data_IF_060719973757
#
_entry.id   IF_060719973757
#
_cell.length_a   1.000
_cell.length_b   1.000
_cell.length_c   1.000
_cell.angle_alpha   90.00
_cell.angle_beta   90.00
_cell.angle_gamma   90.00
#
_symmetry.space_group_name_H-M   'P 1'
#
loop_
_entity.id
_entity.type
_entity.pdbx_description
1 polymer ?
#
# COMPACT_ATOMS: atom_id res chain seq x y z
N UNK A 1 -17.48 10.50 8.35
CA UNK A 1 -15.94 11.27 9.50
C UNK A 1 -14.76 10.20 9.68
N UNK A 2 -13.90 10.89 9.26
CA UNK A 2 -12.50 10.21 9.82
C UNK A 2 -11.30 10.62 8.19
N UNK A 3 -11.77 11.55 7.75
CA UNK A 3 -10.95 12.02 6.51
C UNK A 3 -10.57 13.54 7.27
N UNK A 4 -9.48 13.89 7.42
CA UNK A 4 -8.72 15.32 7.53
C UNK A 4 -9.81 16.43 6.50
N UNK A 5 -9.69 17.31 7.05
CA UNK A 5 -10.40 18.77 5.83
C UNK A 5 -9.94 18.60 4.36
N UNK A 6 -8.28 18.48 4.39
CA UNK A 6 -7.23 18.51 3.74
C UNK A 6 -7.89 17.35 2.30
N UNK A 7 -7.92 15.95 3.22
CA UNK A 7 -8.46 14.69 2.53
C UNK A 7 -9.60 14.90 1.51
N UNK A 8 -10.84 15.67 2.82
CA UNK A 8 -11.86 16.14 2.19
C UNK A 8 -12.24 17.02 0.93
N UNK A 9 -11.83 17.89 1.34
CA UNK A 9 -11.31 18.76 -0.21
C UNK A 9 -10.72 18.33 -1.26
N UNK A 10 -9.79 17.54 -0.96
CA UNK A 10 -8.84 16.79 -2.28
C UNK A 10 -10.05 15.51 -3.38
N UNK A 11 -11.21 15.30 -2.40
CA UNK A 11 -12.00 14.22 -2.83
C UNK A 11 -13.10 14.82 -3.47
N UNK A 12 -13.51 16.22 -2.95
CA UNK A 12 -14.44 16.87 -3.57
C UNK A 12 -14.52 17.62 -4.43
N UNK A 13 -13.33 17.90 -4.51
CA UNK A 13 -12.95 18.86 -5.75
C UNK A 13 -12.45 17.74 -7.18
N UNK A 14 -12.40 16.47 -7.34
CA UNK A 14 -12.21 16.03 -8.30
C UNK A 14 -13.59 16.72 -8.75
N UNK A 15 -13.72 16.73 -10.36
CA UNK A 15 -14.37 16.83 -11.35
C UNK A 15 -14.18 15.93 -12.66
N UNK A 16 -15.39 15.35 -13.19
CA UNK A 16 -15.53 14.54 -14.65
C UNK A 16 -16.94 14.01 -14.77
N UNK A 17 -17.23 13.84 -16.31
CA UNK A 17 -18.26 13.25 -16.31
C UNK A 17 -18.80 11.84 -16.14
N UNK A 18 -17.21 11.57 -15.68
CA UNK A 18 -17.00 10.16 -15.44
C UNK A 18 -16.68 9.81 -13.87
N UNK A 19 -17.02 10.72 -12.88
CA UNK A 19 -16.36 10.82 -11.52
C UNK A 19 -17.44 11.34 -10.92
N UNK A 20 -17.86 10.08 -9.87
CA UNK A 20 -18.74 10.38 -8.61
C UNK A 20 -17.92 10.87 -7.06
N UNK A 21 -18.48 11.14 -6.33
CA UNK A 21 -18.22 11.36 -5.13
C UNK A 21 -19.19 11.18 -4.11
N UNK A 22 -19.08 9.76 -3.13
CA UNK A 22 -19.74 9.67 -2.20
C UNK A 22 -19.35 9.51 -0.83
N UNK A 23 -19.97 9.96 0.12
CA UNK A 23 -19.56 10.06 1.34
C UNK A 23 -20.56 8.78 2.34
N UNK A 24 -19.33 8.03 2.91
CA UNK A 24 -20.08 7.11 3.98
C UNK A 24 -20.10 7.55 5.14
N UNK A 25 -21.32 6.93 6.04
CA UNK A 25 -21.66 7.02 6.94
C UNK A 25 -20.99 6.19 8.22
N UNK A 26 -19.60 6.66 8.77
CA UNK A 26 -18.76 5.39 9.08
C UNK A 26 -17.56 5.98 9.06
N UNK A 27 -16.42 4.99 9.08
CA UNK A 27 -14.97 5.40 9.29
C UNK A 27 -13.96 5.01 7.58
N UNK A 28 -12.96 4.75 7.60
CA UNK A 28 -12.85 4.54 6.55
C UNK A 28 -12.52 2.91 6.61
N UNK A 29 -12.37 1.88 7.21
CA UNK A 29 -12.45 0.45 7.45
C UNK A 29 -14.64 -0.18 7.12
N UNK A 30 -15.44 0.85 7.35
CA UNK A 30 -16.46 0.71 6.59
C UNK A 30 -16.41 0.90 5.64
N UNK A 31 -16.23 2.00 4.94
CA UNK A 31 -15.69 2.32 3.53
C UNK A 31 -15.38 0.75 3.00
N UNK A 32 -14.30 0.67 3.38
CA UNK A 32 -13.06 -0.60 2.74
C UNK A 32 -13.81 -1.65 2.75
N UNK A 33 -14.53 -2.03 3.62
CA UNK A 33 -15.24 -3.34 3.93
C UNK A 33 -16.49 -3.15 2.89
N UNK A 34 -17.14 -1.81 2.78
CA UNK A 34 -18.34 -2.17 1.71
C UNK A 34 -17.57 -2.47 0.40
N UNK A 35 -16.19 -1.79 0.10
CA UNK A 35 -16.06 -1.95 -1.34
C UNK A 35 -15.52 -3.59 -1.58
N UNK A 36 -14.80 -4.27 -0.18
CA UNK A 36 -14.62 -5.67 -0.27
C UNK A 36 -16.09 -6.00 -0.98
N UNK A 37 -16.99 -6.23 -0.57
CA UNK A 37 -18.30 -6.69 -0.55
C UNK A 37 -18.78 -6.49 -2.46
N UNK A 38 -18.29 -5.28 -2.47
CA UNK A 38 -19.14 -4.93 -4.04
C UNK A 38 -18.12 -5.77 -5.05
N UNK A 39 -16.89 -5.67 -4.19
CA UNK A 39 -16.05 -6.64 -5.49
C UNK A 39 -16.20 -8.14 -5.26
N UNK A 40 -16.46 -8.92 -4.49
CA UNK A 40 -17.07 -10.26 -3.93
C UNK A 40 -18.65 -10.36 -4.72
N UNK A 41 -19.47 -9.79 -4.31
CA UNK A 41 -21.01 -9.78 -4.57
C UNK A 41 -20.61 -10.57 -6.86
N UNK A 42 -21.02 -11.89 -6.32
CA UNK A 42 -20.99 -12.26 -8.15
C UNK A 42 -22.15 -11.39 -9.17
N UNK A 43 -23.07 -11.86 -8.52
CA UNK A 43 -24.31 -10.98 -9.02
C UNK A 43 -24.21 -9.91 -9.77
N UNK A 44 -23.99 -8.91 -9.01
CA UNK A 44 -23.24 -7.67 -9.72
C UNK A 44 -22.55 -7.34 -10.45
N UNK A 45 -21.39 -8.34 -10.08
CA UNK A 45 -20.20 -8.48 -11.26
C UNK A 45 -20.81 -8.87 -12.46
N UNK A 46 -21.75 -10.17 -12.51
CA UNK A 46 -22.53 -10.37 -13.86
C UNK A 46 -23.44 -9.06 -14.28
N UNK A 47 -24.20 -8.61 -13.45
CA UNK A 47 -25.16 -7.36 -14.40
C UNK A 47 -24.41 -6.17 -14.80
N UNK A 48 -22.95 -5.79 -14.13
CA UNK A 48 -22.12 -5.30 -14.64
C UNK A 48 -21.24 -5.33 -16.23
N UNK A 49 -20.78 -6.92 -16.19
CA UNK A 49 -20.67 -7.65 -17.46
C UNK A 49 -21.69 -7.33 -18.43
N UNK A 50 -22.82 -7.65 -18.24
CA UNK A 50 -23.57 -7.26 -19.40
C UNK A 50 -23.56 -5.94 -20.14
N UNK A 51 -22.97 -4.77 -19.08
CA UNK A 51 -23.12 -3.28 -19.40
C UNK A 51 -21.70 -2.80 -20.17
N UNK A 52 -20.80 -4.14 -20.30
CA UNK A 52 -19.68 -3.87 -20.54
C UNK A 52 -18.84 -3.49 -19.75
N UNK A 53 -19.07 -3.65 -18.06
CA UNK A 53 -18.28 -2.34 -16.89
C UNK A 53 -17.60 -3.64 -16.30
N UNK A 54 -16.66 -3.16 -15.40
CA UNK A 54 -15.85 -4.49 -14.79
C UNK A 54 -15.50 -3.62 -13.24
N UNK A 55 -15.25 -3.94 -12.24
CA UNK A 55 -14.72 -3.02 -10.96
C UNK A 55 -13.16 -3.27 -10.96
N UNK A 56 -12.38 -2.37 -10.88
CA UNK A 56 -11.15 -1.86 -10.70
C UNK A 56 -10.96 -1.40 -9.50
N UNK A 57 -9.79 -1.05 -9.21
CA UNK A 57 -8.95 -0.04 -7.67
C UNK A 57 -8.34 0.49 -8.17
N UNK A 58 -8.37 2.21 -7.64
CA UNK A 58 -7.12 2.50 -7.49
C UNK A 58 -6.21 2.75 -6.52
N UNK A 59 -6.28 2.23 -5.60
CA UNK A 59 -5.27 2.08 -4.66
C UNK A 59 -4.12 1.13 -4.54
N UNK A 60 -3.16 1.13 -3.63
CA UNK A 60 -1.86 0.00 -4.02
C UNK A 60 -2.14 -1.29 -3.85
N UNK A 61 -2.97 -1.93 -3.22
CA UNK A 61 -3.88 -3.44 -4.04
C UNK A 61 -3.73 -3.51 -5.46
N UNK A 62 -4.02 -2.47 -6.06
CA UNK A 62 -3.99 -3.34 -7.42
C UNK A 62 -2.67 -3.14 -7.87
N UNK A 63 -2.00 -4.08 -8.54
CA UNK A 63 -0.48 -4.27 -9.04
C UNK A 63 -0.14 -2.96 -10.02
N UNK A 64 -0.96 -2.60 -10.98
CA UNK A 64 -1.05 -1.56 -11.58
C UNK A 64 -0.64 0.04 -11.05
N UNK A 65 -0.87 -0.17 -9.47
CA UNK A 65 -0.56 0.79 -8.64
C UNK A 65 0.97 1.18 -8.30
N UNK A 66 1.57 -0.51 -8.16
CA UNK A 66 2.48 -0.60 -7.52
C UNK A 66 3.69 -0.61 -8.45
N UNK A 67 3.45 -1.33 -9.73
CA UNK A 67 4.53 -1.24 -11.13
C UNK A 67 5.02 -0.04 -11.59
N UNK A 68 4.38 0.95 -11.94
CA UNK A 68 5.05 2.12 -11.98
C UNK A 68 6.01 3.04 -10.76
N UNK A 69 5.36 2.66 -9.40
CA UNK A 69 6.25 3.27 -8.68
C UNK A 69 7.85 2.65 -8.72
N UNK A 70 8.10 1.56 -9.27
CA UNK A 70 9.26 0.82 -9.77
C UNK A 70 10.17 2.38 -10.15
N UNK A 71 9.42 2.83 -11.72
CA UNK A 71 10.31 3.84 -11.89
C UNK A 71 10.75 4.77 -11.05
N UNK A 72 10.21 4.74 -10.27
CA UNK A 72 11.18 6.17 -8.86
C UNK A 72 12.23 6.51 -8.45
N UNK A 73 12.33 4.80 -8.20
CA UNK A 73 13.95 4.15 -7.89
C UNK A 73 14.47 4.66 -8.75
N UNK A 74 14.34 3.51 -9.71
CA UNK A 74 15.45 4.13 -11.31
C UNK A 74 15.91 5.64 -11.53
N UNK A 75 14.75 6.26 -11.84
CA UNK A 75 14.80 7.39 -12.13
C UNK A 75 15.41 8.45 -10.77
N UNK A 76 15.21 8.20 -9.38
CA UNK A 76 16.10 8.71 -8.70
C UNK A 76 17.49 8.27 -8.69
N UNK A 77 18.18 7.11 -9.09
CA UNK A 77 19.46 6.61 -9.40
C UNK A 77 19.80 7.14 -10.97
N UNK A 78 19.59 6.60 -11.53
CA UNK A 78 20.09 7.90 -12.55
C UNK A 78 20.03 9.05 -12.29
N UNK A 79 19.51 9.84 -12.06
CA UNK A 79 19.37 11.48 -11.34
C UNK A 79 20.38 11.59 -10.44
N UNK A 80 21.02 10.80 -9.47
CA UNK A 80 22.12 10.78 -8.51
C UNK A 80 23.63 10.50 -9.20
N UNK A 81 23.47 9.83 -10.62
CA UNK A 81 24.26 9.28 -11.34
C UNK A 81 24.51 10.88 -11.99
N UNK A 82 23.35 11.19 -12.52
CA UNK A 82 23.45 12.23 -13.71
C UNK A 82 24.30 13.63 -12.37
N UNK A 83 23.92 13.89 -11.79
CA UNK A 83 24.31 14.53 -11.13
C UNK A 83 25.79 14.31 -10.47
N UNK A 84 26.25 13.46 -10.41
CA UNK A 84 27.56 12.97 -9.99
C UNK A 84 27.73 12.84 -8.31
N UNK A 85 26.85 12.36 -7.85
CA UNK A 85 26.22 12.35 -6.85
C UNK A 85 27.13 11.13 -6.08
N UNK A 86 26.51 9.85 -6.83
CA UNK A 86 27.47 8.39 -6.64
C UNK A 86 27.76 8.04 -7.86
N UNK A 87 28.63 6.99 -7.81
CA UNK A 87 29.16 6.38 -8.54
C UNK A 87 28.64 5.43 -9.43
N UNK A 88 28.69 4.59 -10.49
CA UNK A 88 27.88 3.53 -11.30
C UNK A 88 28.29 2.70 -10.02
N UNK A 89 26.89 1.89 -9.55
CA UNK A 89 27.08 0.52 -8.90
C UNK A 89 27.54 0.91 -7.67
N UNK A 90 27.48 2.09 -6.86
CA UNK A 90 27.26 2.55 -5.99
C UNK A 90 25.87 2.78 -4.84
N UNK A 91 25.78 1.89 -3.96
CA UNK A 91 24.18 1.58 -3.10
C UNK A 91 24.06 2.65 -2.73
N UNK A 92 22.32 3.32 -2.75
CA UNK A 92 21.88 3.69 -2.08
C UNK A 92 20.98 3.31 -1.11
N UNK A 93 20.97 4.13 -0.17
CA UNK A 93 19.84 3.07 1.26
C UNK A 93 18.30 4.49 0.60
N UNK A 94 17.35 3.77 0.96
CA UNK A 94 16.44 4.58 0.20
C UNK A 94 15.50 4.67 2.11
N UNK A 95 14.87 5.26 2.08
CA UNK A 95 13.93 5.68 3.20
C UNK A 95 12.69 6.23 2.50
N UNK A 96 11.79 5.19 3.16
CA UNK A 96 10.32 5.91 2.63
C UNK A 96 9.37 5.73 3.69
N UNK A 97 8.19 6.43 3.73
CA UNK A 97 7.59 6.51 4.84
C UNK A 97 6.54 5.42 4.57
N UNK A 98 5.89 4.78 5.37
CA UNK A 98 6.02 3.70 5.03
C UNK A 98 4.26 3.48 5.16
N UNK A 99 3.19 3.53 5.04
CA UNK A 99 1.70 3.05 5.76
C UNK A 99 1.34 1.76 4.81
N UNK A 100 0.70 1.74 3.22
CA UNK A 100 0.38 0.49 2.81
C UNK A 100 1.48 -0.34 2.24
N UNK A 101 2.36 -0.29 2.49
CA UNK A 101 3.76 -0.71 2.09
C UNK A 101 4.02 -1.03 0.23
N UNK A 102 3.16 0.01 -0.42
CA UNK A 102 3.22 -0.54 -2.03
C UNK A 102 4.32 0.73 -2.45
N UNK A 103 4.74 1.16 -1.83
CA UNK A 103 5.92 2.03 -2.30
C UNK A 103 7.30 1.51 -2.05
N UNK A 104 7.24 0.99 -0.60
CA UNK A 104 8.82 0.39 -0.44
C UNK A 104 8.89 -0.97 -0.93
N UNK A 105 7.82 -1.52 -0.78
CA UNK A 105 7.51 -3.02 -2.21
C UNK A 105 7.88 -2.42 -3.95
N UNK A 106 7.64 -1.51 -4.00
CA UNK A 106 8.29 -1.08 -5.36
C UNK A 106 9.66 -0.64 -5.13
N UNK A 107 10.38 -0.31 -4.18
CA UNK A 107 11.46 -0.46 -3.88
C UNK A 107 12.56 -1.88 -3.83
N UNK A 108 11.77 -2.04 -2.92
CA UNK A 108 12.66 -3.59 -3.52
C UNK A 108 12.67 -4.57 -4.75
N UNK A 109 11.29 -4.44 -5.32
CA UNK A 109 11.47 -4.95 -6.77
C UNK A 109 12.39 -4.10 -7.65
N UNK A 110 12.70 -2.76 -7.66
CA UNK A 110 13.93 -2.27 -8.47
C UNK A 110 15.18 -2.89 -7.99
N UNK A 111 15.01 -3.08 -6.69
CA UNK A 111 16.43 -3.46 -6.26
C UNK A 111 17.04 -4.58 -6.46
N UNK A 112 15.62 -5.99 -6.92
CA UNK A 112 15.56 -7.14 -7.54
C UNK A 112 15.81 -7.21 -8.83
N UNK A 113 15.65 -5.88 -9.95
CA UNK A 113 15.27 -6.00 -11.23
C UNK A 113 17.17 -5.30 -10.87
N UNK A 114 17.73 -5.32 -10.01
CA UNK A 114 19.38 -4.59 -10.63
C UNK A 114 19.94 -3.21 -10.26
N UNK A 115 18.64 -2.30 -9.16
CA UNK A 115 19.34 -0.74 -9.09
C UNK A 115 19.69 -1.12 -7.73
N UNK A 116 21.15 -0.88 -7.63
CA UNK A 116 22.22 -1.06 -6.52
C UNK A 116 21.47 -0.14 -5.39
N UNK A 117 20.57 -0.51 -4.70
CA UNK A 117 20.08 -0.23 -3.59
C UNK A 117 20.10 -1.22 -2.16
N UNK A 118 20.58 -0.56 -1.31
CA UNK A 118 21.41 -0.99 0.10
C UNK A 118 20.06 -1.55 0.78
N UNK A 119 20.01 -0.34 1.91
CA UNK A 119 19.01 -0.65 2.89
C UNK A 119 17.61 0.28 2.54
N UNK A 120 16.58 -0.94 2.49
CA UNK A 120 15.25 -0.36 2.74
C UNK A 120 14.86 0.15 3.81
N UNK A 121 14.39 1.53 4.42
CA UNK A 121 14.42 1.87 5.71
C UNK A 121 12.56 2.19 5.75
N UNK A 122 11.64 1.33 6.31
CA UNK A 122 10.49 1.56 6.65
C UNK A 122 10.31 2.91 7.95
N UNK A 123 9.93 3.91 6.85
CA UNK A 123 9.59 4.98 8.38
C UNK A 123 8.17 5.20 8.27
N UNK A 124 7.73 5.11 9.63
CA UNK A 124 6.50 4.82 10.63
C UNK A 124 6.18 5.92 11.26
N UNK A 125 4.83 7.16 11.32
CA UNK A 125 4.51 7.97 12.35
C UNK A 125 4.46 7.10 13.89
N UNK A 126 3.39 7.52 14.16
CA UNK A 126 2.78 6.95 15.67
C UNK A 126 1.92 5.93 15.50
N UNK A 127 1.50 5.68 14.04
CA UNK A 127 0.82 4.61 13.73
C UNK A 127 2.32 3.35 12.96
N UNK A 128 2.65 3.05 14.30
CA UNK A 128 4.10 2.07 14.03
C UNK A 128 4.31 0.71 14.21
N UNK A 129 2.97 0.15 13.67
CA UNK A 129 2.65 -1.40 13.47
C UNK A 129 3.45 -2.18 12.45
N UNK A 130 4.63 -1.90 11.47
CA UNK A 130 4.84 -1.87 10.56
C UNK A 130 6.67 -1.72 11.54
N UNK A 131 7.15 -0.99 12.08
CA UNK A 131 8.22 -0.67 12.42
C UNK A 131 8.38 -1.80 14.05
N UNK A 132 7.27 -1.91 14.66
CA UNK A 132 7.09 -3.17 15.23
C UNK A 132 7.52 -4.82 15.26
N UNK A 133 6.75 -4.84 13.70
CA UNK A 133 6.30 -6.05 12.79
C UNK A 133 8.22 -6.13 12.62
N UNK A 134 8.91 -5.13 12.17
CA UNK A 134 10.03 -5.35 11.59
C UNK A 134 10.98 -5.74 12.65
N UNK A 135 10.81 -5.33 13.77
CA UNK A 135 11.51 -5.43 14.74
C UNK A 135 11.31 -6.36 16.07
N UNK A 136 10.06 -7.18 15.88
CA UNK A 136 9.84 -8.41 16.91
C UNK A 136 9.64 -9.63 15.78
N UNK A 137 8.92 -9.55 14.63
CA UNK A 137 8.33 -10.23 13.89
C UNK A 137 7.00 -10.79 14.38
N UNK A 138 6.45 -9.80 14.61
CA UNK A 138 4.92 -10.21 15.46
C UNK A 138 3.96 -8.82 14.77
N UNK A 139 3.29 -9.27 13.98
CA UNK A 139 2.08 -8.27 13.59
C UNK A 139 0.92 -8.17 14.31
N UNK A 140 1.05 -7.11 15.25
CA UNK A 140 -0.42 -6.73 16.26
C UNK A 140 -0.86 -5.89 15.47
N UNK A 141 -2.41 -6.25 14.72
CA UNK A 141 -2.66 -4.68 14.35
C UNK A 141 -4.27 -4.37 15.73
N UNK A 142 -3.99 -4.91 17.00
CA UNK A 142 -4.66 -4.92 18.35
C UNK A 142 -4.56 -3.96 18.92
N UNK A 143 -4.55 -2.81 18.54
CA UNK A 143 -3.93 -1.51 18.94
C UNK A 143 -4.26 0.03 18.67
N UNK A 144 -4.33 1.15 19.74
CA UNK A 144 -4.63 2.35 19.17
C UNK A 144 -4.56 2.90 18.33
N UNK A 145 -5.30 3.18 17.48
CA UNK A 145 -5.39 4.57 16.29
C UNK A 145 -5.11 5.67 16.63
N UNK A 146 -3.84 6.21 15.98
CA UNK A 146 -3.60 7.72 16.17
C UNK A 146 -3.99 8.36 14.80
N UNK A 147 -4.78 9.62 15.00
CA UNK A 147 -4.98 10.49 13.85
C UNK A 147 -3.70 11.32 14.21
N UNK A 148 -2.66 11.00 12.76
CA UNK A 148 -1.82 11.95 12.71
C UNK A 148 -2.27 13.35 11.74
N UNK A 149 -0.95 14.23 11.52
CA UNK A 149 -0.53 15.35 10.58
C UNK A 149 -0.13 14.70 9.16
N UNK A 150 -0.43 13.31 9.12
CA UNK A 150 0.57 11.73 7.80
C UNK A 150 -1.23 11.30 7.84
N UNK A 151 -1.75 11.63 7.55
CA UNK A 151 -2.94 10.58 7.51
C UNK A 151 -2.83 9.30 6.52
N UNK A 152 -2.17 9.48 4.82
CA UNK A 152 -2.24 8.94 4.28
C UNK A 152 -1.06 7.37 5.01
N UNK A 153 -0.39 7.54 6.20
CA UNK A 153 0.53 6.71 7.02
C UNK A 153 -0.77 6.21 8.07
N UNK A 154 -1.57 6.58 8.23
CA UNK A 154 -2.41 6.41 9.60
C UNK A 154 -2.92 4.83 9.18
N UNK A 155 -2.71 3.80 9.27
CA UNK A 155 -3.35 2.42 8.83
C UNK A 155 -2.51 1.47 10.33
N UNK A 156 -3.53 0.72 10.32
CA UNK A 156 -3.68 -0.50 11.19
C UNK A 156 -2.91 -1.88 10.19
N UNK A 157 -3.54 -2.11 9.46
CA UNK A 157 -3.08 -2.74 7.78
C UNK A 157 -2.71 -2.71 6.88
N UNK A 158 -1.73 -3.06 6.59
CA UNK A 158 -0.46 -2.55 5.78
C UNK A 158 -0.71 -3.58 4.34
N UNK A 159 -1.95 -2.94 3.48
CA UNK A 159 -2.31 -3.89 2.61
C UNK A 159 -1.49 -4.40 1.41
N UNK A 160 -0.02 -4.37 1.05
CA UNK A 160 1.12 -5.13 0.38
C UNK A 160 2.15 -5.29 1.26
N UNK A 161 1.84 -5.64 2.57
CA UNK A 161 2.59 -6.58 3.14
C UNK A 161 3.01 -8.52 2.89
N UNK A 162 1.54 -8.70 2.53
CA UNK A 162 1.55 -9.75 2.31
C UNK A 162 2.57 -10.23 1.08
N UNK A 163 2.50 -9.25 -0.14
CA UNK A 163 3.06 -9.38 -0.58
C UNK A 163 4.58 -9.43 -0.53
N UNK A 164 5.33 -9.06 0.07
CA UNK A 164 6.68 -8.99 0.80
C UNK A 164 6.61 -10.39 1.93
N UNK A 165 5.96 -10.54 2.09
CA UNK A 165 6.04 -11.71 3.20
C UNK A 165 6.18 -13.07 2.04
N UNK A 166 5.31 -12.79 0.96
CA UNK A 166 5.26 -13.80 0.12
C UNK A 166 6.38 -13.95 -0.79
N UNK A 167 7.50 -13.07 -0.72
CA UNK A 167 8.76 -12.93 -1.62
C UNK A 167 9.86 -13.50 -0.13
N UNK A 168 9.79 -13.38 1.03
CA UNK A 168 10.44 -13.48 2.01
C UNK A 168 10.25 -15.35 2.56
N UNK A 169 8.74 -15.95 2.37
CA UNK A 169 8.23 -17.37 2.11
C UNK A 169 8.62 -18.32 1.14
N UNK A 170 9.75 -18.03 0.28
CA UNK A 170 10.10 -18.30 -1.33
C UNK A 170 8.91 -18.61 -1.48
N UNK A 171 7.78 -17.59 -2.15
CA UNK A 171 7.07 -17.44 -2.35
C UNK A 171 5.84 -18.81 -2.64
N UNK A 172 5.82 -19.50 -1.08
CA UNK A 172 4.74 -20.03 -0.70
C UNK A 172 3.90 -19.63 0.02
N UNK A 173 2.47 -19.71 -1.43
CA UNK A 173 1.10 -19.45 -0.79
C UNK A 173 0.74 -20.00 0.47
N UNK A 174 0.70 -21.29 0.31
CA UNK A 174 0.30 -22.32 1.99
C UNK A 174 0.70 -21.33 3.05
N UNK A 175 1.81 -21.02 3.35
CA UNK A 175 2.83 -20.52 4.31
C UNK A 175 1.90 -19.28 4.39
N UNK A 176 1.97 -18.29 3.65
CA UNK A 176 1.63 -16.36 3.66
C UNK A 176 -0.35 -16.56 3.81
N UNK A 177 -0.86 -17.77 3.27
CA UNK A 177 -2.23 -18.02 4.07
C UNK A 177 -2.22 -18.38 5.49
N UNK A 178 -1.82 -19.06 6.06
CA UNK A 178 -1.70 -19.47 7.53
C UNK A 178 -1.59 -17.94 8.29
N UNK A 179 -0.32 -17.22 7.63
CA UNK A 179 -0.02 -15.96 8.35
C UNK A 179 -1.52 -14.94 8.02
N UNK A 180 -1.85 -14.92 7.35
CA UNK A 180 -2.73 -14.07 6.68
C UNK A 180 -4.13 -14.48 7.81
N UNK A 181 -4.51 -15.79 7.93
CA UNK A 181 -5.54 -16.40 8.81
C UNK A 181 -5.22 -16.04 10.22
N UNK A 182 -3.49 -17.05 10.46
CA UNK A 182 -3.75 -15.83 12.28
C UNK A 182 -3.99 -14.53 12.28
N UNK A 183 -3.50 -13.20 11.33
CA UNK A 183 -3.85 -12.24 11.32
C UNK A 183 -5.06 -11.60 11.21
N UNK A 184 -5.65 -12.65 10.70
CA UNK A 184 -7.45 -12.20 10.35
C UNK A 184 -8.38 -12.54 11.36
N UNK A 185 -8.01 -13.64 12.91
CA UNK A 185 -8.51 -14.46 13.41
C UNK A 185 -8.22 -14.05 15.01
N UNK A 186 -6.78 -13.51 15.45
CA UNK A 186 -6.02 -13.46 16.36
C UNK A 186 -5.46 -11.89 16.61
N UNK A 187 -5.29 -11.11 15.63
CA UNK A 187 -4.98 -9.72 15.29
C UNK A 187 -3.32 -9.59 14.90
#
# INVERSE_FOLDING_TARGET
DGVSDIQGLQMLTQQGENVGICAVEGNFDDAQSGVKRLFSDEKLREVLAERGYFFSSANSINWGRVLPQIVYYVSAYCDLLRDEKIHRGEKVNVCVPTGNFGDILAAYYAREMGVPIGKLICASNQNKVLTDFIRTGIYDRNRTFYNTISPSMDILISSNLERMIFEFAERSDGEVRSYMNQLANQG
#
